data_IF_535305055842
#
_entry.id   IF_535305055842
#
_cell.length_a   1.000
_cell.length_b   1.000
_cell.length_c   1.000
_cell.angle_alpha   90.00
_cell.angle_beta   90.00
_cell.angle_gamma   90.00
#
_symmetry.space_group_name_H-M   'P 1'
#
loop_
_entity.id
_entity.type
_entity.pdbx_description
1 polymer ?
#
# COMPACT_ATOMS: atom_id res chain seq x y z
N UNK A 1 5.65 -40.13 20.88
CA UNK A 1 4.87 -39.87 21.96
C UNK A 1 3.90 -38.77 21.02
N UNK A 2 3.23 -39.49 20.34
CA UNK A 2 1.97 -38.32 20.18
C UNK A 2 1.42 -37.48 21.12
N UNK A 3 2.18 -35.49 21.05
CA UNK A 3 1.35 -35.08 22.15
C UNK A 3 0.06 -34.58 21.73
N UNK A 4 -1.08 -34.87 22.63
CA UNK A 4 -2.54 -34.31 22.38
C UNK A 4 -2.34 -32.73 22.52
N UNK A 5 -2.04 -32.17 22.06
CA UNK A 5 -2.39 -30.73 22.13
C UNK A 5 -4.00 -30.73 22.24
N UNK A 6 -4.48 -31.03 23.25
CA UNK A 6 -6.23 -30.95 23.98
C UNK A 6 -6.13 -29.08 24.42
N UNK A 7 -7.10 -28.66 24.71
CA UNK A 7 -7.09 -27.53 25.53
C UNK A 7 -5.83 -27.13 26.58
N UNK A 8 -5.09 -28.05 26.86
CA UNK A 8 -4.34 -27.80 27.92
C UNK A 8 -2.95 -26.80 27.53
N UNK A 9 -2.52 -26.10 28.50
CA UNK A 9 -1.35 -25.22 28.75
C UNK A 9 -0.64 -26.57 28.06
N UNK A 10 0.86 -25.95 27.09
CA UNK A 10 1.89 -27.17 26.41
C UNK A 10 2.58 -27.25 27.68
N UNK A 11 3.44 -28.54 28.33
CA UNK A 11 4.26 -28.60 29.46
C UNK A 11 5.48 -28.09 29.10
N UNK A 12 5.91 -27.55 30.55
CA UNK A 12 7.25 -26.50 30.71
C UNK A 12 8.40 -27.19 29.72
N UNK A 13 8.69 -26.56 29.51
CA UNK A 13 10.13 -27.02 27.90
C UNK A 13 11.40 -26.69 28.73
N UNK A 14 12.17 -27.50 28.71
CA UNK A 14 13.55 -27.04 28.97
C UNK A 14 14.87 -27.36 28.16
N UNK A 15 14.62 -26.98 26.92
CA UNK A 15 14.95 -27.56 25.83
C UNK A 15 16.31 -26.88 25.57
N UNK A 16 16.37 -25.48 25.84
CA UNK A 16 17.43 -24.64 25.68
C UNK A 16 17.34 -23.36 26.45
N UNK A 17 18.59 -22.69 26.86
CA UNK A 17 18.97 -22.07 28.08
C UNK A 17 17.86 -20.71 28.46
N UNK A 18 17.08 -20.28 27.46
CA UNK A 18 16.31 -18.91 27.23
C UNK A 18 14.89 -19.87 28.10
N UNK A 19 15.01 -21.31 28.20
CA UNK A 19 13.62 -21.67 29.35
C UNK A 19 13.75 -21.49 30.47
N UNK A 20 14.92 -21.46 30.87
CA UNK A 20 15.32 -21.35 32.29
C UNK A 20 14.95 -20.15 32.67
N UNK A 21 14.76 -18.86 32.36
CA UNK A 21 14.22 -17.69 32.27
C UNK A 21 13.43 -17.40 32.07
N UNK A 22 12.47 -17.96 31.66
CA UNK A 22 11.18 -17.79 30.70
C UNK A 22 9.83 -18.37 31.89
N UNK A 23 9.11 -17.78 33.34
CA UNK A 23 8.76 -18.55 34.15
C UNK A 23 7.40 -18.95 33.85
N UNK A 24 6.81 -17.60 32.46
CA UNK A 24 5.49 -18.27 31.56
C UNK A 24 5.67 -18.49 30.11
N UNK A 25 5.80 -20.04 29.84
CA UNK A 25 6.24 -20.47 28.42
C UNK A 25 4.68 -20.20 27.59
N UNK A 26 4.33 -19.38 26.63
CA UNK A 26 3.88 -19.82 25.68
C UNK A 26 2.99 -20.48 25.13
N UNK A 27 1.75 -20.78 25.47
CA UNK A 27 0.61 -21.56 24.47
C UNK A 27 -0.08 -20.89 23.68
N UNK A 28 -0.45 -21.76 22.56
CA UNK A 28 -1.46 -21.21 21.62
C UNK A 28 -2.64 -20.76 21.96
N UNK A 29 -2.38 -19.10 21.16
CA UNK A 29 -4.19 -18.64 21.63
C UNK A 29 -5.15 -18.77 20.66
N UNK A 30 -6.32 -18.53 20.77
CA UNK A 30 -7.43 -18.63 19.70
C UNK A 30 -8.01 -20.11 19.48
N UNK A 31 -9.22 -20.03 18.59
CA UNK A 31 -10.06 -21.42 18.69
C UNK A 31 -8.69 -22.02 17.79
N UNK A 32 -9.41 -23.32 18.42
CA UNK A 32 -8.66 -24.77 17.84
C UNK A 32 -8.86 -25.08 15.91
N UNK A 33 -9.66 -24.42 15.78
CA UNK A 33 -10.42 -24.85 13.68
C UNK A 33 -10.24 -23.04 13.36
N UNK A 34 -8.84 -22.84 13.44
CA UNK A 34 -8.79 -21.39 13.03
C UNK A 34 -9.00 -21.25 11.51
N UNK A 35 -9.32 -19.85 10.74
CA UNK A 35 -8.99 -20.48 9.45
C UNK A 35 -7.92 -19.51 8.94
N UNK A 36 -7.82 -18.78 10.22
CA UNK A 36 -6.58 -17.95 9.74
C UNK A 36 -5.89 -18.28 11.28
N UNK A 37 -3.86 -18.48 10.71
CA UNK A 37 -3.10 -18.69 12.13
C UNK A 37 -2.08 -17.55 12.00
N UNK A 38 -1.94 -16.84 12.80
CA UNK A 38 -0.73 -16.31 13.23
C UNK A 38 0.28 -16.79 13.96
N UNK A 39 1.62 -15.87 12.96
CA UNK A 39 2.50 -16.68 13.48
C UNK A 39 3.78 -15.77 13.88
N UNK A 40 3.98 -14.61 15.66
CA UNK A 40 4.96 -14.07 15.19
C UNK A 40 6.34 -14.47 15.60
N UNK A 41 7.27 -13.59 16.11
CA UNK A 41 8.51 -14.60 16.69
C UNK A 41 9.01 -14.52 17.66
N UNK A 42 8.40 -14.34 18.86
CA UNK A 42 8.86 -14.64 20.25
C UNK A 42 7.65 -13.28 20.96
N UNK A 43 7.05 -13.98 22.61
CA UNK A 43 6.72 -13.01 23.50
C UNK A 43 7.59 -11.72 23.66
N UNK A 44 6.99 -10.86 23.85
CA UNK A 44 7.49 -9.24 24.67
C UNK A 44 7.45 -9.52 25.96
N UNK A 45 7.55 -8.59 26.59
CA UNK A 45 7.96 -8.37 28.29
C UNK A 45 6.84 -8.76 28.94
N UNK A 46 5.60 -8.43 28.30
CA UNK A 46 4.34 -8.27 28.97
C UNK A 46 3.74 -10.09 29.12
N UNK A 47 4.11 -10.89 27.67
CA UNK A 47 3.70 -12.10 26.90
C UNK A 47 4.71 -12.87 28.32
N UNK A 48 5.48 -12.46 28.34
CA UNK A 48 7.00 -13.55 29.59
C UNK A 48 6.01 -13.94 30.76
N UNK A 49 5.28 -12.51 31.41
CA UNK A 49 5.18 -12.83 32.43
C UNK A 49 3.10 -13.52 33.11
N UNK A 50 2.48 -13.55 31.67
CA UNK A 50 1.22 -13.65 31.46
C UNK A 50 1.43 -14.80 30.68
N UNK A 51 2.65 -15.67 29.86
CA UNK A 51 2.35 -16.71 29.58
C UNK A 51 1.20 -16.68 27.89
N UNK A 52 0.66 -15.86 27.78
CA UNK A 52 -0.07 -15.71 26.74
C UNK A 52 -0.04 -14.93 25.43
N UNK A 53 0.60 -15.27 24.06
CA UNK A 53 0.80 -14.66 23.05
C UNK A 53 0.10 -13.59 22.51
N UNK A 54 0.35 -12.70 21.97
CA UNK A 54 -0.56 -11.27 21.54
C UNK A 54 -0.38 -10.42 22.36
N UNK A 55 -0.64 -10.34 23.86
CA UNK A 55 -1.39 -9.30 25.04
C UNK A 55 -0.75 -8.15 24.80
N UNK A 56 0.83 -7.69 24.66
CA UNK A 56 1.52 -6.29 24.90
C UNK A 56 1.10 -5.30 23.49
N UNK A 57 2.12 -4.41 23.92
CA UNK A 57 1.27 -2.85 22.72
C UNK A 57 1.35 -3.78 21.36
N UNK A 58 2.73 -4.47 20.71
CA UNK A 58 2.13 -5.33 19.10
C UNK A 58 1.22 -5.81 19.09
N UNK A 59 0.71 -6.69 19.73
CA UNK A 59 -0.61 -7.88 19.93
C UNK A 59 -1.58 -6.70 19.89
N UNK A 60 -1.92 -5.44 20.88
CA UNK A 60 -3.28 -4.56 20.34
C UNK A 60 -3.02 -4.04 19.40
N UNK A 61 -2.66 -3.64 18.83
CA UNK A 61 -2.21 -2.91 17.72
C UNK A 61 -2.74 -4.06 16.66
N UNK A 62 -2.28 -4.82 16.49
CA UNK A 62 -2.57 -5.94 15.33
C UNK A 62 -3.69 -6.60 15.77
N UNK A 63 -4.29 -6.92 17.11
CA UNK A 63 -6.01 -7.38 17.21
C UNK A 63 -6.89 -5.84 16.85
N UNK A 64 -6.79 -4.86 17.15
CA UNK A 64 -7.23 -3.56 17.14
C UNK A 64 -7.30 -3.15 15.19
N UNK A 65 -6.09 -3.51 14.23
CA UNK A 65 -6.28 -3.72 12.91
C UNK A 65 -7.19 -4.92 12.71
N UNK A 66 -7.11 -5.91 12.93
CA UNK A 66 -7.57 -7.39 12.63
C UNK A 66 -9.60 -7.10 12.72
N UNK A 67 -9.34 -6.53 13.69
CA UNK A 67 -10.73 -6.41 14.16
C UNK A 67 -11.66 -5.24 13.12
N UNK A 68 -11.41 -4.69 12.71
CA UNK A 68 -11.79 -4.22 11.14
C UNK A 68 -12.30 -4.82 10.07
N UNK A 69 -11.70 -6.06 9.61
CA UNK A 69 -11.58 -7.01 9.13
C UNK A 69 -12.65 -8.00 9.94
N UNK A 70 -12.95 -8.19 11.19
CA UNK A 70 -13.71 -9.28 11.70
C UNK A 70 -12.80 -10.02 11.89
N UNK A 71 -11.92 -10.21 11.98
CA UNK A 71 -10.95 -11.11 12.82
C UNK A 71 -10.31 -11.42 14.22
N UNK A 72 -10.61 -12.43 14.82
CA UNK A 72 -10.73 -12.33 16.08
C UNK A 72 -10.14 -13.90 16.59
N UNK A 73 -9.69 -13.76 17.94
CA UNK A 73 -9.53 -15.11 18.65
C UNK A 73 -10.88 -16.14 18.12
N UNK A 74 -12.09 -15.88 17.71
CA UNK A 74 -13.01 -17.28 17.73
C UNK A 74 -12.83 -17.43 16.16
N UNK A 75 -12.10 -17.00 15.03
CA UNK A 75 -11.75 -17.64 13.66
C UNK A 75 -10.29 -17.48 13.76
N UNK A 76 -9.43 -17.17 14.38
CA UNK A 76 -8.04 -17.11 13.91
C UNK A 76 -7.16 -17.84 15.72
N UNK A 77 -5.60 -18.24 14.86
CA UNK A 77 -5.25 -18.69 16.19
C UNK A 77 -3.70 -18.19 16.24
N UNK A 78 -3.50 -17.79 17.58
CA UNK A 78 -2.10 -17.28 17.62
C UNK A 78 -1.21 -17.79 18.34
N UNK A 79 0.21 -17.50 17.51
CA UNK A 79 1.09 -18.02 18.27
C UNK A 79 2.59 -17.11 18.06
N UNK A 80 3.70 -17.64 18.55
CA UNK A 80 5.05 -17.26 18.09
C UNK A 80 6.15 -18.58 17.72
N UNK A 81 7.42 -18.28 17.06
CA UNK A 81 8.53 -19.40 16.34
C UNK A 81 8.39 -19.89 18.32
N UNK A 82 8.66 -18.91 19.18
CA UNK A 82 9.77 -18.60 20.20
C UNK A 82 8.46 -19.12 21.47
N UNK A 83 8.30 -19.70 22.19
CA UNK A 83 7.56 -19.81 23.89
C UNK A 83 8.15 -19.14 24.50
N UNK A 84 9.35 -18.63 24.50
CA UNK A 84 9.81 -18.14 25.58
C UNK A 84 10.68 -16.44 24.72
N UNK A 85 10.65 -15.70 26.11
CA UNK A 85 11.09 -14.58 25.86
C UNK A 85 13.05 -14.75 25.83
N UNK A 86 13.00 -14.40 24.85
CA UNK A 86 14.85 -14.19 24.07
C UNK A 86 15.26 -13.30 25.14
N UNK A 87 15.51 -13.04 26.71
CA UNK A 87 16.37 -12.24 27.00
C UNK A 87 17.68 -12.50 26.78
N UNK A 88 18.47 -11.38 27.17
CA UNK A 88 20.21 -10.87 27.25
C UNK A 88 20.91 -12.09 27.69
N UNK A 89 20.69 -12.18 29.18
CA UNK A 89 21.28 -13.07 30.17
C UNK A 89 20.42 -13.17 31.28
N UNK A 90 20.98 -13.86 32.13
CA UNK A 90 20.11 -14.20 33.58
C UNK A 90 19.66 -12.35 34.10
N UNK A 91 21.09 -11.87 34.12
CA UNK A 91 21.00 -10.58 34.59
C UNK A 91 20.57 -9.52 33.98
N UNK A 92 20.02 -9.52 32.72
CA UNK A 92 19.90 -8.53 31.75
C UNK A 92 18.53 -9.10 31.12
N UNK A 93 17.51 -8.40 31.41
CA UNK A 93 16.06 -8.73 30.93
C UNK A 93 15.94 -8.35 29.73
N UNK A 94 16.63 -7.39 29.27
CA UNK A 94 16.96 -6.96 27.90
C UNK A 94 16.20 -7.70 26.67
N UNK A 95 15.39 -7.17 25.93
CA UNK A 95 15.36 -8.27 24.76
C UNK A 95 16.36 -8.10 23.21
N UNK A 96 16.69 -9.67 23.06
CA UNK A 96 17.32 -9.96 21.85
C UNK A 96 17.00 -10.42 20.77
N UNK A 97 17.01 -10.68 19.61
CA UNK A 97 16.80 -11.38 18.61
C UNK A 97 17.20 -13.10 18.96
N UNK A 98 16.17 -13.70 18.42
CA UNK A 98 16.21 -15.19 18.96
C UNK A 98 17.63 -15.88 18.15
N UNK A 99 18.80 -16.50 18.47
CA UNK A 99 19.42 -17.61 17.37
C UNK A 99 18.68 -18.31 16.73
N UNK A 100 19.76 -19.28 15.90
CA UNK A 100 18.93 -20.07 14.63
C UNK A 100 19.09 -21.19 15.55
N UNK A 101 19.73 -21.53 16.92
CA UNK A 101 19.53 -22.61 17.78
C UNK A 101 18.19 -22.65 18.50
N UNK A 102 17.53 -21.76 18.88
CA UNK A 102 16.36 -21.20 19.83
C UNK A 102 15.12 -21.48 18.82
N UNK A 103 15.55 -20.76 17.36
CA UNK A 103 14.35 -21.07 16.44
C UNK A 103 14.49 -22.39 16.42
N UNK A 104 15.23 -22.94 15.67
CA UNK A 104 15.12 -24.70 15.33
C UNK A 104 14.64 -24.94 16.85
N UNK A 105 14.88 -25.81 18.08
CA UNK A 105 14.73 -26.07 18.85
C UNK A 105 13.02 -25.79 19.42
N UNK A 106 12.80 -24.55 18.70
CA UNK A 106 11.18 -24.25 19.12
C UNK A 106 10.45 -24.50 18.31
N UNK A 107 10.75 -24.47 17.09
CA UNK A 107 9.66 -24.58 15.63
C UNK A 107 8.87 -25.45 15.76
N UNK A 108 9.02 -26.60 16.03
CA UNK A 108 7.93 -27.70 15.65
C UNK A 108 7.03 -27.89 16.95
N UNK A 109 6.58 -26.71 18.15
CA UNK A 109 5.48 -26.73 19.08
C UNK A 109 4.61 -25.99 17.88
N UNK A 110 4.95 -24.75 17.28
CA UNK A 110 4.12 -23.97 16.14
C UNK A 110 4.09 -24.94 14.82
N UNK A 111 4.58 -25.57 14.61
CA UNK A 111 5.08 -26.53 13.25
C UNK A 111 3.35 -27.82 13.81
N UNK A 112 3.51 -28.51 14.65
CA UNK A 112 2.58 -29.61 15.06
C UNK A 112 1.32 -28.48 15.50
N UNK A 113 1.30 -27.61 16.33
CA UNK A 113 -0.01 -26.62 16.17
C UNK A 113 -0.75 -26.32 15.27
N UNK A 114 0.22 -25.96 14.18
CA UNK A 114 -0.46 -25.86 12.90
C UNK A 114 -1.05 -26.80 11.67
N UNK A 115 -0.41 -28.35 12.29
CA UNK A 115 -0.51 -29.34 11.46
C UNK A 115 -2.21 -30.17 12.07
N UNK A 116 -2.36 -29.59 13.48
CA UNK A 116 -3.08 -30.12 14.08
C UNK A 116 -4.63 -29.26 13.92
N UNK A 117 -4.77 -27.86 13.84
CA UNK A 117 -5.58 -27.15 13.59
C UNK A 117 -6.12 -26.99 12.41
N UNK A 118 -5.12 -27.02 11.13
CA UNK A 118 -5.24 -27.04 9.64
C UNK A 118 -5.78 -26.11 9.08
N UNK A 119 -5.31 -24.91 9.68
CA UNK A 119 -5.81 -23.36 8.33
C UNK A 119 -5.60 -22.95 7.86
N UNK A 120 -6.87 -22.47 7.14
CA UNK A 120 -6.62 -22.32 5.71
C UNK A 120 -5.93 -21.38 5.23
N UNK A 121 -4.91 -20.70 6.13
CA UNK A 121 -3.79 -19.66 5.64
C UNK A 121 -3.24 -19.46 7.12
N UNK A 122 -1.67 -19.47 7.04
CA UNK A 122 -0.73 -19.08 7.86
C UNK A 122 -0.36 -17.59 7.53
N UNK A 123 -0.55 -16.88 8.51
CA UNK A 123 0.35 -15.84 8.73
C UNK A 123 1.48 -15.33 9.08
N UNK A 124 2.47 -15.22 8.75
CA UNK A 124 4.36 -15.16 9.28
C UNK A 124 4.44 -14.04 9.38
N UNK A 125 4.28 -13.07 10.72
CA UNK A 125 4.72 -11.58 11.24
C UNK A 125 5.84 -11.54 11.32
N UNK A 126 6.51 -11.03 9.96
CA UNK A 126 8.19 -10.33 10.18
C UNK A 126 9.49 -11.20 9.67
N UNK A 127 10.61 -11.18 9.72
CA UNK A 127 11.21 -11.50 8.75
C UNK A 127 11.56 -12.73 9.95
N UNK A 128 11.32 -13.13 10.82
CA UNK A 128 12.02 -14.41 11.64
C UNK A 128 11.12 -15.07 11.55
N UNK A 129 9.88 -15.17 11.98
CA UNK A 129 8.67 -16.10 11.66
C UNK A 129 8.47 -16.59 10.24
N UNK A 130 8.67 -15.76 9.53
CA UNK A 130 8.49 -15.56 7.93
C UNK A 130 9.65 -16.44 7.56
N UNK A 131 11.07 -16.45 7.69
CA UNK A 131 12.09 -17.32 7.62
C UNK A 131 11.97 -18.39 7.93
N UNK A 132 11.75 -18.75 9.04
CA UNK A 132 11.59 -20.00 9.80
C UNK A 132 10.05 -21.15 9.08
N UNK A 133 9.27 -20.26 9.04
CA UNK A 133 8.54 -21.02 8.32
C UNK A 133 8.54 -21.45 6.76
N UNK A 134 9.20 -20.28 6.04
CA UNK A 134 8.62 -20.60 4.64
C UNK A 134 10.60 -21.23 4.11
N UNK A 135 11.49 -20.98 4.54
CA UNK A 135 12.59 -21.06 4.54
C UNK A 135 13.57 -20.20 3.04
N UNK A 136 14.23 -21.29 2.22
CA UNK A 136 14.98 -20.31 1.32
C UNK A 136 14.63 -18.92 0.58
N UNK A 137 12.97 -19.89 -0.23
CA UNK A 137 12.24 -18.83 -0.95
C UNK A 137 11.64 -17.00 -0.50
N UNK A 138 11.57 -17.45 0.71
CA UNK A 138 12.08 -15.96 1.34
C UNK A 138 12.92 -15.01 1.88
N UNK A 139 13.04 -13.72 1.34
CA UNK A 139 14.33 -13.20 1.66
C UNK A 139 14.10 -11.74 2.34
N UNK A 140 13.41 -10.91 2.35
CA UNK A 140 12.48 -10.31 3.31
C UNK A 140 11.49 -9.83 3.14
N UNK A 141 11.09 -9.23 4.80
CA UNK A 141 9.95 -8.62 4.97
C UNK A 141 9.03 -7.49 3.52
N UNK A 142 10.42 -6.87 3.03
CA UNK A 142 9.69 -5.54 2.38
C UNK A 142 9.40 -6.19 1.58
N UNK A 143 10.45 -7.23 0.36
CA UNK A 143 10.30 -7.75 -0.67
C UNK A 143 9.21 -8.94 -0.45
N UNK A 144 8.28 -9.71 -0.01
CA UNK A 144 7.46 -10.47 0.16
C UNK A 144 6.16 -10.82 0.75
N UNK A 145 6.69 -9.77 1.63
CA UNK A 145 4.91 -9.25 2.28
C UNK A 145 4.10 -9.60 1.61
N UNK A 146 2.49 -10.06 2.28
CA UNK A 146 1.53 -10.11 1.50
C UNK A 146 1.36 -11.22 0.17
N UNK A 147 2.84 -12.01 -0.73
CA UNK A 147 2.87 -12.87 -1.12
C UNK A 147 2.66 -14.33 -0.94
N UNK A 148 2.20 -15.32 -1.75
CA UNK A 148 1.65 -16.84 -1.00
C UNK A 148 2.52 -17.59 -1.67
N UNK A 149 2.43 -18.40 -0.75
CA UNK A 149 3.54 -18.86 -0.41
C UNK A 149 3.08 -21.08 -0.50
N UNK A 150 3.77 -21.75 -0.48
CA UNK A 150 2.89 -23.26 -0.56
C UNK A 150 4.11 -23.90 0.01
N UNK A 151 3.80 -24.07 1.90
CA UNK A 151 4.73 -24.98 2.38
C UNK A 151 4.79 -26.42 3.19
N UNK A 152 5.40 -27.00 3.06
CA UNK A 152 4.47 -28.84 3.17
C UNK A 152 5.09 -29.19 4.59
N UNK A 153 3.95 -29.41 5.58
CA UNK A 153 4.51 -29.92 7.19
C UNK A 153 3.51 -30.94 7.20
N UNK A 154 4.63 -32.48 7.56
CA UNK A 154 3.99 -34.05 8.19
C UNK A 154 3.08 -34.45 6.54
N UNK A 155 3.36 -34.35 5.52
CA UNK A 155 2.45 -34.43 3.89
C UNK A 155 1.56 -33.57 3.99
N UNK A 156 1.16 -32.42 4.41
CA UNK A 156 0.23 -31.42 4.45
C UNK A 156 0.61 -30.36 3.64
N UNK A 157 0.33 -29.87 2.33
CA UNK A 157 0.79 -28.11 1.89
C UNK A 157 -0.19 -27.39 2.69
N UNK A 158 0.37 -26.48 3.03
CA UNK A 158 -0.21 -24.84 3.94
C UNK A 158 0.23 -23.55 2.54
N UNK A 159 -0.93 -23.40 2.63
CA UNK A 159 -0.68 -21.60 2.13
C UNK A 159 -0.42 -20.47 3.54
N UNK A 160 0.68 -19.88 3.06
CA UNK A 160 1.70 -19.11 3.84
C UNK A 160 1.79 -17.72 3.43
N UNK A 161 1.27 -16.34 4.31
CA UNK A 161 1.31 -15.26 3.22
C UNK A 161 2.25 -14.51 4.33
N UNK A 162 3.81 -13.80 4.52
CA UNK A 162 4.71 -12.84 5.01
C UNK A 162 3.89 -12.03 5.37
N UNK A 163 3.88 -11.69 6.48
CA UNK A 163 3.26 -9.66 6.57
C UNK A 163 4.43 -9.14 7.54
N UNK A 164 4.14 -7.78 7.68
CA UNK A 164 5.10 -6.80 8.59
C UNK A 164 4.28 -7.05 9.84
N UNK A 165 5.67 -7.33 11.06
CA UNK A 165 5.43 -7.21 12.43
C UNK A 165 4.96 -6.03 12.69
N UNK A 166 3.74 -6.20 13.78
CA UNK A 166 2.95 -4.55 13.84
C UNK A 166 4.13 -3.71 14.94
N UNK A 167 5.18 -4.57 15.98
CA UNK A 167 5.87 -3.75 16.33
C UNK A 167 7.08 -2.45 15.15
N UNK A 168 6.91 -3.05 14.02
CA UNK A 168 7.34 -2.41 13.10
C UNK A 168 6.80 -1.04 12.63
N UNK A 169 5.56 -1.78 12.23
CA UNK A 169 4.51 -0.78 11.95
C UNK A 169 4.31 0.73 12.84
N UNK A 170 4.19 0.13 14.33
CA UNK A 170 4.19 0.97 15.80
C UNK A 170 5.14 1.95 15.83
N UNK A 171 6.31 1.31 15.49
CA UNK A 171 7.87 1.99 15.18
C UNK A 171 7.64 3.22 13.87
N UNK A 172 7.54 3.07 12.53
CA UNK A 172 7.14 3.72 11.85
C UNK A 172 5.54 4.32 12.05
N UNK A 173 5.06 4.82 12.51
CA UNK A 173 3.34 5.24 12.79
C UNK A 173 3.71 6.47 11.98
N UNK A 174 4.25 7.14 11.95
CA UNK A 174 4.00 8.37 10.43
C UNK A 174 3.85 7.89 9.50
N UNK A 175 4.64 6.48 8.76
CA UNK A 175 4.24 6.30 7.75
C UNK A 175 3.15 5.27 7.10
N UNK A 176 1.92 6.28 6.63
CA UNK A 176 0.81 5.63 6.25
C UNK A 176 1.03 4.81 5.39
N UNK A 177 2.14 4.54 4.04
CA UNK A 177 1.95 3.39 3.47
C UNK A 177 1.87 2.02 4.30
N UNK A 178 3.14 1.99 4.76
CA UNK A 178 3.26 1.06 5.69
C UNK A 178 1.82 0.49 6.22
N UNK A 179 0.94 0.92 6.32
CA UNK A 179 -0.52 0.69 7.07
C UNK A 179 -1.78 0.38 5.76
N UNK A 180 -1.22 1.05 4.62
CA UNK A 180 -2.07 0.75 3.95
C UNK A 180 -1.36 -0.64 3.04
N UNK A 181 -0.48 -1.36 2.88
CA UNK A 181 0.26 -2.44 2.75
C UNK A 181 -0.20 -3.11 3.81
N UNK A 182 -0.58 -3.31 4.89
CA UNK A 182 -0.52 -4.30 5.61
C UNK A 182 -2.32 -4.30 5.62
N UNK A 183 -2.99 -3.34 5.61
CA UNK A 183 -4.39 -3.91 5.30
C UNK A 183 -4.50 -4.85 4.08
N UNK A 184 -3.42 -3.89 2.76
CA UNK A 184 -3.87 -5.08 2.01
C UNK A 184 -3.16 -6.39 2.10
N UNK A 185 -2.30 -6.57 2.87
CA UNK A 185 -1.75 -8.02 3.12
C UNK A 185 -3.11 -8.54 3.71
N UNK A 186 -3.66 -7.97 4.97
CA UNK A 186 -5.01 -9.00 5.36
C UNK A 186 -5.78 -8.88 4.60
N UNK A 187 -6.09 -7.94 3.66
CA UNK A 187 -7.53 -8.53 2.31
C UNK A 187 -7.15 -9.56 1.62
N UNK A 188 -5.33 -9.43 1.14
CA UNK A 188 -4.93 -10.95 0.53
C UNK A 188 -5.00 -12.69 1.28
N UNK A 189 -4.71 -12.21 2.78
CA UNK A 189 -5.12 -13.44 3.83
C UNK A 189 -6.67 -13.87 2.88
N UNK A 190 -7.63 -13.01 3.91
CA UNK A 190 -9.37 -13.19 3.54
C UNK A 190 -9.43 -13.72 2.11
N UNK A 191 -8.95 -13.51 1.37
CA UNK A 191 -8.97 -13.72 -0.23
C UNK A 191 -8.71 -14.76 -0.49
N UNK A 192 -7.47 -15.94 -0.26
CA UNK A 192 -6.68 -16.85 0.05
C UNK A 192 -8.02 -17.76 1.02
N UNK A 193 -8.56 -17.36 2.45
CA UNK A 193 -9.52 -18.02 2.79
C UNK A 193 -10.57 -18.44 1.99
N UNK A 194 -11.30 -17.33 1.33
CA UNK A 194 -12.23 -17.39 0.63
C UNK A 194 -12.38 -18.31 -0.60
N UNK A 195 -10.51 -18.58 -1.43
CA UNK A 195 -10.61 -18.99 -2.54
C UNK A 195 -10.61 -18.28 -3.60
N UNK A 196 -11.28 -16.90 -3.74
CA UNK A 196 -10.79 -15.93 -4.62
C UNK A 196 -9.76 -15.38 -4.74
N UNK A 197 -8.62 -16.04 -3.90
CA UNK A 197 -7.20 -15.19 -4.27
C UNK A 197 -6.97 -15.70 -5.77
N UNK A 198 -6.37 -14.50 -6.44
CA UNK A 198 -5.68 -14.68 -7.59
C UNK A 198 -4.49 -14.29 -7.33
N UNK A 199 -3.43 -15.08 -8.36
CA UNK A 199 -2.11 -14.73 -7.94
C UNK A 199 -1.50 -13.51 -9.38
N UNK A 200 -2.54 -13.13 -10.12
CA UNK A 200 -2.77 -11.74 -10.57
C UNK A 200 -3.40 -10.74 -10.05
N UNK A 201 -3.51 -10.95 -9.03
CA UNK A 201 -4.54 -9.30 -7.70
C UNK A 201 -3.11 -8.72 -7.75
N UNK A 202 -2.00 -8.78 -7.77
CA UNK A 202 0.17 -8.61 -7.18
C UNK A 202 0.32 -7.71 -8.33
N UNK A 203 0.09 -8.66 -9.32
CA UNK A 203 0.81 -8.23 -10.77
C UNK A 203 -0.69 -8.04 -12.09
N UNK A 204 -1.89 -7.53 -11.76
CA UNK A 204 -2.90 -6.85 -12.47
C UNK A 204 -2.57 -5.26 -12.09
N UNK A 205 -1.52 -4.93 -12.76
CA UNK A 205 -2.13 -3.36 -12.83
C UNK A 205 -2.93 -3.78 -13.94
N UNK A 206 -4.14 -3.42 -13.70
CA UNK A 206 -5.03 -3.10 -14.67
C UNK A 206 -4.20 -2.19 -15.74
N UNK A 207 -3.99 -2.92 -16.89
CA UNK A 207 -3.22 -2.55 -17.88
C UNK A 207 -4.81 -1.04 -18.48
N UNK A 208 -4.37 -0.10 -18.23
CA UNK A 208 -5.11 1.36 -18.74
C UNK A 208 -4.96 1.51 -19.88
N UNK A 209 -4.26 1.12 -20.41
CA UNK A 209 -3.63 1.91 -22.03
C UNK A 209 -4.58 1.44 -22.84
N UNK A 210 -5.39 0.76 -22.84
CA UNK A 210 -6.56 0.77 -23.85
C UNK A 210 -7.86 1.91 -23.23
N UNK A 211 -7.91 2.04 -21.99
CA UNK A 211 -8.85 3.05 -21.34
C UNK A 211 -8.20 4.80 -21.18
N UNK A 212 -6.79 5.10 -21.98
CA UNK A 212 -6.29 5.72 -21.71
C UNK A 212 -5.68 6.82 -23.35
N UNK A 213 -6.21 8.15 -23.55
CA UNK A 213 -5.55 8.17 -24.85
C UNK A 213 -4.49 9.52 -24.99
N UNK A 214 -3.57 9.41 -25.45
CA UNK A 214 -2.56 10.69 -25.31
C UNK A 214 -2.69 11.53 -26.74
N UNK A 215 -3.13 12.70 -26.57
CA UNK A 215 -3.94 13.47 -27.53
C UNK A 215 -2.61 14.52 -27.64
N UNK A 216 -2.20 14.81 -28.99
CA UNK A 216 -1.55 15.98 -29.44
C UNK A 216 -1.77 16.74 -30.54
N UNK A 217 -3.00 16.71 -30.70
CA UNK A 217 -4.00 17.55 -31.67
C UNK A 217 -4.91 17.56 -30.87
N UNK A 218 -5.35 19.21 -31.78
CA UNK A 218 -6.55 19.95 -32.00
C UNK A 218 -7.50 18.65 -32.17
N UNK A 219 -7.59 18.18 -33.65
CA UNK A 219 -8.62 17.22 -33.88
C UNK A 219 -8.95 15.87 -33.05
N UNK A 220 -7.88 15.32 -32.55
CA UNK A 220 -7.92 14.19 -31.52
C UNK A 220 -8.30 14.88 -30.25
N UNK A 221 -8.03 15.74 -30.03
CA UNK A 221 -8.50 16.47 -28.34
C UNK A 221 -10.20 16.72 -29.08
N UNK A 222 -10.77 17.40 -29.84
CA UNK A 222 -11.96 17.77 -30.48
C UNK A 222 -12.95 16.31 -30.44
N UNK A 223 -12.26 15.12 -31.07
CA UNK A 223 -13.07 14.18 -31.11
C UNK A 223 -13.43 13.08 -29.86
N UNK A 224 -12.38 13.52 -29.08
CA UNK A 224 -12.22 12.86 -27.48
C UNK A 224 -13.24 13.64 -26.65
N UNK A 225 -13.28 15.24 -26.59
CA UNK A 225 -14.42 16.16 -26.34
C UNK A 225 -15.79 15.57 -26.68
N UNK A 226 -15.72 15.16 -27.96
CA UNK A 226 -17.27 15.06 -28.30
C UNK A 226 -17.80 13.71 -27.74
N UNK A 227 -16.93 12.81 -28.15
CA UNK A 227 -17.34 11.68 -28.08
C UNK A 227 -17.36 11.17 -25.99
N UNK A 228 -16.61 11.96 -25.18
CA UNK A 228 -16.45 11.65 -24.03
C UNK A 228 -16.99 12.26 -22.41
N UNK A 229 -16.66 13.81 -23.67
CA UNK A 229 -16.65 15.03 -22.00
C UNK A 229 -17.92 15.98 -22.50
N UNK A 230 -18.37 15.97 -24.05
CA UNK A 230 -19.50 16.98 -23.77
C UNK A 230 -21.03 16.84 -23.16
N UNK A 231 -21.34 15.54 -23.41
CA UNK A 231 -22.89 14.93 -22.90
C UNK A 231 -22.62 14.59 -20.88
N UNK A 232 -21.34 14.84 -20.29
CA UNK A 232 -21.30 14.50 -19.06
C UNK A 232 -21.44 15.76 -18.28
N UNK A 233 -22.21 15.83 -17.26
CA UNK A 233 -22.30 16.90 -16.59
C UNK A 233 -21.13 16.97 -15.21
N UNK A 234 -20.45 15.79 -14.85
CA UNK A 234 -19.63 15.39 -14.40
C UNK A 234 -18.03 15.59 -14.88
N UNK A 235 -16.97 16.01 -14.54
CA UNK A 235 -15.69 15.83 -15.17
C UNK A 235 -14.77 15.64 -14.23
N UNK A 236 -13.92 15.07 -13.90
CA UNK A 236 -12.16 15.01 -13.47
C UNK A 236 -11.28 16.03 -14.17
N UNK A 237 -10.25 17.12 -13.71
CA UNK A 237 -9.62 18.35 -14.45
C UNK A 237 -8.56 17.94 -13.72
N UNK A 238 -7.42 18.06 -14.02
CA UNK A 238 -6.33 18.10 -13.44
C UNK A 238 -5.01 18.98 -14.49
N UNK A 239 -4.05 19.73 -13.91
CA UNK A 239 -2.83 20.73 -14.94
C UNK A 239 -1.52 20.17 -14.73
N UNK A 240 -0.75 20.14 -15.73
CA UNK A 240 0.72 19.76 -15.41
C UNK A 240 1.24 21.47 -15.89
N UNK A 241 2.03 21.90 -14.66
CA UNK A 241 3.18 23.36 -14.73
C UNK A 241 4.33 23.45 -15.08
N UNK A 242 5.36 24.00 -15.66
CA UNK A 242 6.72 24.00 -15.59
C UNK A 242 7.49 24.19 -14.34
N UNK A 243 6.31 25.19 -13.59
CA UNK A 243 6.47 25.75 -11.99
C UNK A 243 5.70 25.66 -11.28
N UNK A 244 5.94 25.69 -10.35
CA UNK A 244 4.94 26.02 -8.82
C UNK A 244 4.64 27.22 -9.01
N UNK A 245 5.74 28.25 -8.99
CA UNK A 245 5.19 29.51 -8.77
C UNK A 245 4.33 30.45 -9.49
N UNK A 246 2.75 30.36 -9.78
CA UNK A 246 2.17 30.83 -10.96
C UNK A 246 2.55 32.25 -11.25
N UNK A 247 2.68 32.92 -10.59
CA UNK A 247 3.30 34.19 -10.91
C UNK A 247 4.66 34.30 -11.29
N UNK A 248 5.58 33.21 -11.85
CA UNK A 248 6.91 32.97 -12.47
C UNK A 248 6.20 33.68 -13.79
N UNK A 249 7.60 34.47 -14.22
CA UNK A 249 7.45 35.03 -15.86
C UNK A 249 7.67 33.86 -16.57
N UNK A 250 8.43 32.75 -16.62
CA UNK A 250 8.33 31.61 -16.97
C UNK A 250 7.44 30.71 -16.84
N UNK A 251 5.77 30.93 -15.93
CA UNK A 251 4.87 29.93 -15.78
C UNK A 251 4.67 29.70 -17.28
N UNK A 252 4.42 28.18 -17.71
CA UNK A 252 3.52 27.54 -18.81
C UNK A 252 2.80 26.31 -18.62
N UNK A 253 1.48 26.00 -19.29
CA UNK A 253 1.15 25.14 -18.98
C UNK A 253 2.13 23.93 -19.78
N UNK A 254 2.40 23.05 -19.33
CA UNK A 254 3.26 21.49 -20.39
C UNK A 254 1.84 21.04 -20.47
N UNK A 255 1.04 20.56 -20.07
CA UNK A 255 -0.47 19.57 -20.48
C UNK A 255 -1.49 19.58 -19.33
N UNK A 256 -2.97 18.97 -19.42
CA UNK A 256 -3.89 18.90 -18.73
C UNK A 256 -4.59 17.44 -18.80
N UNK A 257 -4.97 17.19 -18.25
CA UNK A 257 -5.82 15.32 -18.56
C UNK A 257 -7.25 15.87 -18.20
N UNK A 258 -8.32 15.06 -18.69
CA UNK A 258 -9.44 15.41 -18.39
C UNK A 258 -10.07 13.46 -18.58
N UNK A 259 -10.89 13.20 -17.26
CA UNK A 259 -11.24 12.10 -17.46
C UNK A 259 -13.28 12.41 -17.23
N UNK A 260 -13.70 10.94 -17.76
CA UNK A 260 -15.20 11.16 -17.23
C UNK A 260 -15.52 9.80 -16.38
N UNK A 261 -17.33 9.24 -16.18
CA UNK A 261 -17.36 8.32 -15.69
C UNK A 261 -17.17 6.77 -16.04
N UNK A 262 -16.77 7.14 -17.46
CA UNK A 262 -16.54 5.44 -18.30
C UNK A 262 -15.78 5.37 -18.42
N UNK A 263 -14.59 5.31 -17.17
CA UNK A 263 -13.66 4.28 -17.13
C UNK A 263 -12.06 5.34 -18.44
N UNK A 264 -12.83 5.81 -19.03
CA UNK A 264 -11.74 6.72 -20.40
C UNK A 264 -10.99 8.03 -20.07
N UNK A 265 -9.95 8.59 -19.89
CA UNK A 265 -9.45 9.82 -19.59
C UNK A 265 -8.31 10.14 -20.66
N UNK A 266 -7.92 10.73 -21.00
CA UNK A 266 -6.70 11.80 -22.12
C UNK A 266 -6.05 12.62 -21.09
N UNK A 267 -4.82 12.66 -21.49
CA UNK A 267 -3.43 13.53 -21.25
C UNK A 267 -3.56 14.40 -22.70
N UNK A 268 -3.37 15.39 -22.86
CA UNK A 268 -3.48 16.82 -23.29
C UNK A 268 -2.09 17.53 -23.66
N UNK A 269 -0.92 16.90 -24.37
CA UNK A 269 0.50 17.44 -24.41
C UNK A 269 0.43 19.05 -24.98
N UNK A 270 0.81 19.77 -24.26
CA UNK A 270 0.72 21.07 -25.00
C UNK A 270 2.15 21.54 -25.49
N UNK A 271 3.36 21.00 -24.32
CA UNK A 271 4.47 21.29 -24.35
C UNK A 271 5.66 20.10 -23.63
N UNK A 272 6.32 19.54 -24.12
CA UNK A 272 7.06 18.59 -23.42
C UNK A 272 8.84 18.82 -24.57
N UNK A 273 9.89 17.96 -24.04
CA UNK A 273 11.28 18.30 -24.87
C UNK A 273 11.24 17.83 -25.71
N UNK A 274 10.14 16.94 -26.31
CA UNK A 274 10.57 15.99 -27.62
C UNK A 274 8.92 16.76 -28.75
N UNK A 275 8.18 17.65 -27.99
CA UNK A 275 7.13 18.23 -28.42
C UNK A 275 6.60 19.29 -28.34
N UNK A 276 6.04 20.17 -28.97
CA UNK A 276 5.15 21.46 -28.79
C UNK A 276 4.12 21.42 -29.51
N UNK A 277 3.05 21.55 -29.30
CA UNK A 277 1.61 21.40 -29.90
C UNK A 277 2.12 22.86 -30.79
N UNK A 278 1.28 22.58 -32.17
CA UNK A 278 1.03 23.84 -32.87
C UNK A 278 0.37 24.53 -32.59
N UNK A 279 1.25 25.76 -32.46
CA UNK A 279 0.00 27.38 -31.65
C UNK A 279 -1.20 27.47 -32.43
N UNK A 280 -1.44 26.69 -33.31
CA UNK A 280 -3.04 27.31 -34.02
C UNK A 280 -3.79 26.18 -33.36
N UNK A 281 -3.06 24.85 -33.08
CA UNK A 281 -3.94 23.85 -32.57
C UNK A 281 -3.65 24.20 -30.80
N UNK A 282 -3.31 24.61 -30.16
CA UNK A 282 -2.93 25.20 -28.81
C UNK A 282 -4.51 25.98 -28.90
N UNK A 283 -4.47 27.08 -29.69
CA UNK A 283 -5.29 28.54 -29.45
C UNK A 283 -7.12 27.80 -29.60
N UNK A 284 -6.56 26.51 -30.48
CA UNK A 284 -7.72 26.05 -30.79
C UNK A 284 -8.27 24.80 -29.55
N UNK A 285 -7.57 24.57 -28.82
CA UNK A 285 -7.92 23.54 -27.53
C UNK A 285 -8.05 24.31 -26.33
N UNK A 286 -7.50 25.77 -26.38
CA UNK A 286 -7.28 26.50 -25.19
C UNK A 286 -8.78 27.17 -25.29
N UNK A 287 -9.37 27.43 -26.65
CA UNK A 287 -10.76 28.17 -26.63
C UNK A 287 -11.75 26.86 -26.48
N UNK A 288 -11.20 25.81 -27.11
CA UNK A 288 -12.45 24.68 -26.66
C UNK A 288 -12.24 24.39 -24.91
N UNK A 289 -11.49 24.25 -24.28
CA UNK A 289 -11.46 24.41 -22.79
C UNK A 289 -11.89 25.87 -22.36
N UNK A 290 -11.85 26.91 -23.00
CA UNK A 290 -12.71 27.83 -22.04
C UNK A 290 -14.11 28.21 -22.27
N UNK A 291 -14.50 27.33 -23.35
CA UNK A 291 -16.03 27.27 -23.43
C UNK A 291 -16.33 25.70 -22.66
N UNK A 292 -15.89 25.05 -22.30
CA UNK A 292 -16.19 23.85 -20.99
C UNK A 292 -16.29 24.73 -19.62
N UNK A 293 -15.39 24.90 -19.47
CA UNK A 293 -15.39 25.88 -17.87
C UNK A 293 -16.70 26.55 -17.99
N UNK A 294 -17.00 27.28 -18.87
CA UNK A 294 -17.91 28.48 -18.97
C UNK A 294 -19.25 27.62 -18.65
N UNK A 295 -19.62 26.71 -18.99
CA UNK A 295 -20.66 25.56 -18.48
C UNK A 295 -21.48 25.22 -17.28
N UNK A 296 -22.08 25.20 -16.99
CA UNK A 296 -22.96 24.45 -15.69
C UNK A 296 -22.28 23.05 -15.09
N UNK A 297 -21.11 22.47 -15.79
CA UNK A 297 -20.51 21.13 -15.81
C UNK A 297 -20.05 20.98 -14.11
N UNK A 298 -19.56 20.22 -13.53
CA UNK A 298 -19.04 19.91 -12.39
C UNK A 298 -17.63 19.52 -12.38
N UNK A 299 -16.89 20.31 -11.95
CA UNK A 299 -15.00 19.71 -11.75
C UNK A 299 -14.67 19.02 -10.44
N UNK A 300 -14.21 17.72 -10.35
CA UNK A 300 -13.40 17.05 -9.78
C UNK A 300 -12.08 17.35 -9.90
N UNK A 301 -11.21 18.35 -8.90
CA UNK A 301 -10.05 18.41 -8.79
C UNK A 301 -9.32 17.78 -7.74
N UNK A 302 -8.16 18.09 -7.54
CA UNK A 302 -6.97 17.12 -6.31
C UNK A 302 -6.27 18.82 -6.27
N UNK A 303 -6.56 19.02 -5.00
CA UNK A 303 -5.98 20.33 -4.40
C UNK A 303 -6.26 21.74 -5.68
N UNK A 304 -7.36 22.22 -5.18
CA UNK A 304 -7.97 23.34 -5.76
C UNK A 304 -7.25 24.57 -5.64
N UNK A 305 -6.50 24.47 -4.75
CA UNK A 305 -5.63 25.96 -4.43
C UNK A 305 -4.19 25.84 -5.63
N UNK A 306 -3.75 24.77 -6.28
CA UNK A 306 -3.19 24.30 -7.65
C UNK A 306 -4.29 24.61 -8.94
N UNK A 307 -4.84 24.33 -9.00
CA UNK A 307 -5.59 23.90 -10.19
C UNK A 307 -6.52 25.19 -10.51
N UNK A 308 -7.21 26.03 -9.76
CA UNK A 308 -8.13 26.92 -10.13
C UNK A 308 -6.70 28.05 -10.46
N UNK A 309 -6.03 28.33 -9.74
CA UNK A 309 -4.82 29.77 -10.08
C UNK A 309 -4.48 29.60 -11.65
N UNK A 310 -3.91 28.19 -11.69
CA UNK A 310 -3.46 27.79 -12.42
C UNK A 310 -4.40 27.91 -14.06
N UNK A 311 -5.10 27.43 -14.34
CA UNK A 311 -6.37 27.76 -14.85
C UNK A 311 -6.63 28.91 -15.13
N UNK A 312 -6.73 29.86 -14.37
CA UNK A 312 -7.17 30.67 -14.21
C UNK A 312 -5.84 32.09 -14.82
N UNK A 313 -4.78 32.03 -14.41
CA UNK A 313 -3.52 32.48 -15.33
C UNK A 313 -3.51 32.03 -16.97
N UNK A 314 -3.54 30.75 -16.78
CA UNK A 314 -3.29 30.46 -18.58
C UNK A 314 -4.58 30.58 -19.80
N UNK A 315 -5.72 30.35 -18.92
CA UNK A 315 -6.85 31.17 -20.20
C UNK A 315 -7.71 31.51 -19.46
N UNK A 316 -7.60 32.35 -18.65
CA UNK A 316 -8.22 33.92 -18.16
C UNK A 316 -9.92 33.13 -17.90
N UNK A 317 -9.91 32.14 -17.40
CA UNK A 317 -11.86 31.69 -17.24
C UNK A 317 -11.32 31.34 -15.52
N UNK A 318 -12.57 31.88 -14.39
CA UNK A 318 -12.81 31.53 -13.44
C UNK A 318 -13.53 30.07 -13.74
N UNK A 319 -13.05 28.83 -13.01
CA UNK A 319 -13.76 27.51 -12.91
C UNK A 319 -15.28 27.38 -11.82
N UNK A 320 -16.46 27.04 -12.10
CA UNK A 320 -17.33 27.16 -11.44
C UNK A 320 -17.54 25.51 -11.41
N UNK A 321 -18.63 25.60 -9.95
CA UNK A 321 -19.05 24.17 -9.81
C UNK A 321 -17.96 23.16 -9.01
N UNK A 322 -16.89 23.39 -8.59
CA UNK A 322 -15.45 22.87 -8.60
C UNK A 322 -15.82 22.09 -6.72
N UNK A 323 -15.56 20.54 -6.69
CA UNK A 323 -14.95 19.93 -5.88
C UNK A 323 -13.75 19.30 -5.56
N UNK A 324 -12.87 20.06 -4.09
CA UNK A 324 -11.99 19.89 -3.99
C UNK A 324 -11.61 18.55 -3.35
N UNK A 325 -11.51 17.46 -4.21
CA UNK A 325 -11.50 15.90 -3.48
C UNK A 325 -9.97 15.93 -2.32
N UNK A 326 -9.32 16.56 -2.42
CA UNK A 326 -8.06 16.67 -1.39
C UNK A 326 -8.94 17.41 -0.23
N UNK A 327 -9.74 18.17 0.16
CA UNK A 327 -10.46 19.22 1.00
C UNK A 327 -11.51 17.75 1.28
N UNK A 328 -12.16 17.35 0.68
CA UNK A 328 -13.04 15.77 1.02
C UNK A 328 -12.75 15.39 1.77
N UNK A 329 -11.68 14.33 1.02
CA UNK A 329 -10.88 13.28 1.83
C UNK A 329 -10.49 13.76 3.12
N UNK A 330 -9.77 14.94 3.48
CA UNK A 330 -9.55 15.72 4.65
C UNK A 330 -10.74 15.35 5.61
N UNK A 331 -11.95 16.13 5.26
CA UNK A 331 -13.41 16.30 5.97
C UNK A 331 -13.41 14.52 6.27
N UNK A 332 -13.42 14.08 5.51
CA UNK A 332 -14.06 12.28 5.79
C UNK A 332 -13.03 11.76 6.89
N UNK A 333 -11.60 12.09 6.47
CA UNK A 333 -11.07 11.39 7.98
C UNK A 333 -10.81 12.03 9.16
N UNK A 334 -11.63 13.10 9.09
CA UNK A 334 -11.55 14.32 10.57
C UNK A 334 -10.33 14.57 10.78
N UNK A 335 -9.99 15.39 11.95
CA UNK A 335 -9.17 16.03 12.49
C UNK A 335 -7.98 15.09 13.09
N UNK A 336 -7.54 13.72 12.83
CA UNK A 336 -6.82 13.69 13.43
C UNK A 336 -5.15 13.90 12.65
N UNK A 337 -4.92 14.74 13.30
CA UNK A 337 -3.63 15.64 13.15
C UNK A 337 -2.63 14.50 13.35
N UNK A 338 -2.66 13.34 13.34
CA UNK A 338 -1.78 12.02 13.86
C UNK A 338 -1.38 11.45 12.15
N UNK A 339 -2.41 12.40 10.76
CA UNK A 339 -2.44 11.87 10.00
C UNK A 339 -1.56 13.04 8.87
N UNK A 340 -0.55 13.87 9.02
CA UNK A 340 0.13 14.54 8.72
C UNK A 340 0.95 13.98 6.94
N UNK A 341 0.43 14.08 5.90
CA UNK A 341 0.80 13.11 5.12
C UNK A 341 -0.42 12.07 4.39
N UNK A 342 -1.50 11.60 4.83
CA UNK A 342 -1.92 10.63 4.36
C UNK A 342 -3.19 11.46 3.35
N UNK A 343 -3.38 12.80 3.12
CA UNK A 343 -3.79 13.00 2.26
C UNK A 343 -3.58 13.46 0.47
N UNK A 344 -2.17 13.14 0.37
CA UNK A 344 -1.64 12.66 -0.60
C UNK A 344 -2.87 11.67 -1.56
N UNK A 345 -2.47 12.20 -2.76
CA UNK A 345 -2.90 11.77 -3.96
C UNK A 345 -3.24 10.18 -4.15
N UNK A 346 -1.95 9.74 -4.01
CA UNK A 346 -1.11 8.55 -4.44
C UNK A 346 -1.78 7.20 -3.25
N UNK A 347 -1.52 8.04 -1.51
CA UNK A 347 -2.12 6.92 -0.47
C UNK A 347 -3.69 6.81 -0.94
N UNK A 348 -4.23 7.93 -1.05
CA UNK A 348 -5.77 7.80 -1.22
C UNK A 348 -5.97 6.97 -1.98
N UNK A 349 -5.64 7.01 -3.71
CA UNK A 349 -5.51 5.91 -4.60
C UNK A 349 -5.16 4.44 -4.24
N UNK A 350 -4.30 4.09 -3.51
CA UNK A 350 -3.83 2.99 -2.52
C UNK A 350 -4.84 2.33 -1.63
N UNK A 351 -5.45 3.46 -0.97
CA UNK A 351 -6.12 3.15 0.25
C UNK A 351 -7.71 2.71 0.01
N UNK A 352 -8.50 3.73 -1.10
CA UNK A 352 -9.51 3.72 -1.57
C UNK A 352 -10.00 2.69 -2.65
N UNK A 353 -9.46 2.39 -3.37
CA UNK A 353 -9.06 1.98 -5.28
C UNK A 353 -7.77 0.79 -5.27
N UNK A 354 -7.23 0.44 -4.63
CA UNK A 354 -6.55 -0.82 -4.39
C UNK A 354 -5.56 -0.72 -5.52
N UNK A 355 -5.30 0.35 -6.40
CA UNK A 355 -3.83 0.25 -7.07
C UNK A 355 -2.89 0.04 -6.77
N UNK A 356 -2.17 -0.24 -7.43
CA UNK A 356 -0.63 -0.58 -7.08
C UNK A 356 -0.18 0.78 -6.78
N UNK A 357 0.72 0.70 -6.36
CA UNK A 357 2.32 1.90 -5.95
C UNK A 357 2.66 2.19 -7.70
N UNK A 358 2.01 2.97 -8.32
CA UNK A 358 2.30 3.66 -9.66
C UNK A 358 3.54 4.54 -10.14
N UNK A 359 3.75 5.10 -8.54
CA UNK A 359 4.97 5.98 -8.74
C UNK A 359 6.31 5.31 -8.62
N UNK A 360 6.84 3.81 -8.56
CA UNK A 360 7.66 3.15 -8.23
C UNK A 360 8.69 3.46 -9.49
N UNK A 361 8.10 3.16 -10.43
CA UNK A 361 9.36 3.67 -11.49
C UNK A 361 9.40 4.87 -11.76
N UNK A 362 8.81 5.74 -10.90
CA UNK A 362 9.51 7.34 -10.86
C UNK A 362 10.62 7.35 -9.59
N UNK A 363 10.04 6.50 -8.85
CA UNK A 363 11.03 6.59 -7.66
C UNK A 363 12.48 6.00 -8.30
N UNK A 364 12.72 5.26 -9.32
CA UNK A 364 13.54 4.19 -9.38
C UNK A 364 14.19 4.93 -10.27
N UNK A 365 13.49 6.27 -11.15
CA UNK A 365 14.17 7.08 -12.31
C UNK A 365 14.56 8.33 -11.34
N UNK A 366 14.21 8.92 -10.47
CA UNK A 366 14.86 9.45 -9.11
C UNK A 366 16.09 9.44 -8.67
N UNK A 367 16.60 7.80 -8.06
CA UNK A 367 17.06 7.39 -7.52
C UNK A 367 18.62 7.15 -8.74
N UNK A 368 17.94 7.14 -9.82
CA UNK A 368 18.75 7.28 -10.96
C UNK A 368 19.21 8.49 -11.21
N UNK A 369 18.68 9.74 -11.11
CA UNK A 369 19.08 11.00 -11.04
C UNK A 369 19.85 11.39 -9.85
N UNK A 370 19.52 10.92 -8.56
CA UNK A 370 20.47 11.19 -7.54
C UNK A 370 21.72 10.43 -7.65
N UNK A 371 22.33 9.49 -8.46
CA UNK A 371 22.85 9.01 -8.91
C UNK A 371 23.99 9.18 -9.83
N UNK A 372 23.49 10.05 -10.49
CA UNK A 372 24.23 10.79 -11.24
C UNK A 372 25.82 11.70 -10.96
N UNK A 373 26.57 11.48 -10.99
CA UNK A 373 28.00 12.48 -10.57
C UNK A 373 27.92 13.46 -10.72
N UNK A 374 27.51 14.30 -12.12
CA UNK A 374 28.16 15.27 -12.47
C UNK A 374 27.20 16.36 -12.24
N UNK A 375 27.26 17.46 -11.81
CA UNK A 375 26.28 19.10 -11.92
C UNK A 375 25.45 19.23 -13.29
N UNK A 376 26.34 18.71 -14.61
CA UNK A 376 25.85 18.61 -16.09
C UNK A 376 24.67 17.22 -16.56
N UNK A 377 25.27 16.43 -15.75
CA UNK A 377 24.23 15.15 -16.05
C UNK A 377 22.78 15.12 -14.79
N UNK A 378 23.43 16.20 -14.11
CA UNK A 378 21.95 16.08 -12.71
C UNK A 378 21.03 17.75 -13.62
N UNK A 379 21.29 18.59 -14.74
CA UNK A 379 21.08 19.51 -15.37
C UNK A 379 20.17 19.02 -16.20
N UNK A 380 20.73 18.18 -17.25
CA UNK A 380 19.94 17.40 -18.00
C UNK A 380 18.80 16.58 -17.95
N UNK A 381 19.13 16.08 -16.59
CA UNK A 381 18.55 14.96 -16.12
C UNK A 381 17.20 15.69 -15.20
N UNK A 382 17.16 16.81 -15.16
CA UNK A 382 15.97 17.42 -14.22
C UNK A 382 15.07 17.92 -15.55
N UNK A 383 15.22 17.90 -16.35
CA UNK A 383 14.31 17.39 -17.80
C UNK A 383 13.38 15.81 -17.70
N UNK A 384 12.00 15.91 -16.83
CA UNK A 384 11.57 14.72 -16.33
C UNK A 384 10.73 14.12 -18.47
N UNK A 385 10.98 13.17 -18.41
CA UNK A 385 10.32 12.39 -19.80
C UNK A 385 9.14 12.47 -19.56
N UNK A 386 8.13 13.31 -20.48
CA UNK A 386 6.26 13.90 -19.82
C UNK A 386 5.81 12.36 -20.12
N UNK A 387 6.29 11.51 -21.06
CA UNK A 387 5.28 10.55 -21.55
C UNK A 387 5.30 9.18 -20.60
N UNK A 388 5.89 9.56 -18.90
CA UNK A 388 5.69 8.35 -18.56
C UNK A 388 4.37 8.85 -17.03
N UNK A 389 5.00 9.95 -17.06
CA UNK A 389 3.84 11.14 -16.20
C UNK A 389 2.50 10.91 -16.43
N UNK A 390 2.17 10.53 -17.81
CA UNK A 390 1.10 10.93 -18.55
C UNK A 390 -0.06 9.59 -18.42
N UNK A 391 0.81 8.25 -18.22
CA UNK A 391 0.30 6.93 -18.00
C UNK A 391 -0.27 7.31 -16.85
N UNK A 392 0.10 7.87 -15.64
CA UNK A 392 -0.29 7.55 -14.07
C UNK A 392 -0.80 8.37 -14.02
N UNK A 393 -1.47 9.49 -14.56
CA UNK A 393 -2.20 10.92 -13.97
C UNK A 393 -3.59 10.31 -14.57
N UNK A 394 -3.81 10.11 -15.88
CA UNK A 394 -4.98 10.05 -16.29
C UNK A 394 -5.27 8.60 -15.80
N UNK A 395 -4.87 7.44 -15.55
CA UNK A 395 -5.58 6.52 -14.46
C UNK A 395 -6.38 6.57 -13.08
N UNK A 396 -5.23 8.17 -12.42
CA UNK A 396 -6.20 8.55 -11.39
C UNK A 396 -7.45 9.23 -11.43
N UNK A 397 -7.67 9.88 -12.53
CA UNK A 397 -8.85 10.69 -13.02
C UNK A 397 -9.68 9.99 -13.60
N UNK A 398 -9.38 8.61 -14.21
CA UNK A 398 -10.26 7.67 -14.14
C UNK A 398 -11.07 7.31 -12.99
N UNK A 399 -9.83 7.08 -11.51
CA UNK A 399 -10.53 5.99 -10.47
C UNK A 399 -11.21 7.35 -9.66
N UNK A 400 -11.25 8.63 -9.98
CA UNK A 400 -12.40 9.72 -9.57
C UNK A 400 -13.38 10.02 -9.77
N UNK A 401 -13.46 9.80 -11.01
CA UNK A 401 -14.72 9.76 -11.80
C UNK A 401 -15.92 8.36 -11.73
N UNK A 402 -15.50 7.55 -10.77
CA UNK A 402 -16.41 6.53 -10.46
C UNK A 402 -16.71 6.52 -8.84
#
# INVERSE_FOLDING_TARGET
SIYQIGERELEHCELCEIAQYTPHQLSPKGTSTPSIYFVGEAPGPEEKEVGTPFIGRAGKYLHNMLDVFGLNENNCRFFNILRCYPQKSAEDSGFRVPNTSEISTCLHYVVEDIVKTNPKVIVCLGNTSSRAIIGEPFTSITKCHGMLYMVEFGGIEFKVIPMYHPSYLIRNEGNAKLRVEFKKDIQEVISVCKGTYSSTSRNNKRDFSDDTVLIKTYQEFNQFMEEEIDSRSEISYDIETNALDKNSRDFNVVGFSLASRNDKGCYVVLNSLDYDMPELDRRRVEARLRKMFLTNKHFNVYNCMHEIPATLNWLGVEMQNVDDIFVMVKLMMGNADKYQGNGGLKIQSEMNLHYNDWSQDLDLYFEYLRSLKTSRDKMESNTIHPLKWVEYWILWMIAMST
#
